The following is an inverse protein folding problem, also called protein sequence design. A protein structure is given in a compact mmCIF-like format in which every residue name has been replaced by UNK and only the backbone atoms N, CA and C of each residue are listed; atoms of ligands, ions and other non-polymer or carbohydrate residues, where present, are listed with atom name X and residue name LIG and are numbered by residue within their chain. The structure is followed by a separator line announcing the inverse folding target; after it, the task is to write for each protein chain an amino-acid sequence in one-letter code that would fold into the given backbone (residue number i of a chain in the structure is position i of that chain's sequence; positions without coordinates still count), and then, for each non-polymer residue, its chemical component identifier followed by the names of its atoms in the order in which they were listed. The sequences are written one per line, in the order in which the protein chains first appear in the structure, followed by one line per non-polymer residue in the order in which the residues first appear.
data_IF_646291948484
#
_entry.id   IF_646291948484
#
_cell.length_a   1.000
_cell.length_b   1.000
_cell.length_c   1.000
_cell.angle_alpha   90.00
_cell.angle_beta   90.00
_cell.angle_gamma   90.00
#
_symmetry.space_group_name_H-M   'P 1'
#
loop_
_entity.id
_entity.type
_entity.pdbx_description
1 polymer ?
#
# COMPACT_ATOMS: atom_id res chain seq x y z
N UNK A 1 -9.43 -26.90 -10.64
CA UNK A 1 -7.73 -27.22 -10.20
C UNK A 1 -8.09 -27.35 -8.46
N UNK A 2 -8.43 -28.24 -7.30
CA UNK A 2 -8.46 -27.51 -6.41
C UNK A 2 -7.09 -26.82 -5.13
N UNK A 3 -8.04 -26.01 -5.23
CA UNK A 3 -7.34 -24.73 -3.85
C UNK A 3 -7.08 -25.18 -3.10
N UNK A 4 -6.45 -26.36 -3.12
CA UNK A 4 -4.96 -26.63 -1.93
C UNK A 4 -3.67 -26.22 -1.86
N UNK A 5 -3.56 -25.07 -2.71
CA UNK A 5 -1.92 -25.11 -3.25
C UNK A 5 -1.55 -23.41 -2.54
N UNK A 6 -2.54 -22.72 -2.06
CA UNK A 6 -1.77 -20.60 -1.29
C UNK A 6 -0.79 -21.60 -0.57
N UNK A 7 -1.24 -22.25 0.99
CA UNK A 7 0.06 -22.63 1.37
C UNK A 7 1.33 -23.49 1.02
N UNK A 8 0.99 -24.53 0.52
CA UNK A 8 2.04 -24.94 -0.46
C UNK A 8 2.77 -24.39 -1.36
N UNK A 9 2.15 -22.94 -1.43
CA UNK A 9 2.72 -22.45 -2.86
C UNK A 9 4.15 -21.63 -2.07
N UNK A 10 3.39 -21.17 -0.88
CA UNK A 10 4.62 -20.25 -0.05
C UNK A 10 5.71 -20.58 0.55
N UNK A 11 5.45 -22.04 0.89
CA UNK A 11 6.23 -22.97 1.88
C UNK A 11 7.34 -23.08 0.39
N UNK A 12 6.68 -23.65 -0.32
CA UNK A 12 7.61 -24.08 -1.45
C UNK A 12 8.78 -23.36 -1.63
N UNK A 13 8.12 -21.64 -1.74
CA UNK A 13 8.82 -20.28 -2.05
C UNK A 13 9.74 -20.26 -1.17
N UNK A 14 9.07 -20.40 0.52
CA UNK A 14 10.47 -20.34 1.09
C UNK A 14 11.40 -21.25 0.66
N UNK A 15 11.30 -22.14 0.76
CA UNK A 15 12.45 -22.77 0.80
C UNK A 15 13.29 -22.67 -0.37
N UNK A 16 12.99 -22.13 -1.37
CA UNK A 16 13.77 -21.56 -2.54
C UNK A 16 14.20 -20.40 -2.09
N UNK A 17 14.03 -19.64 -1.67
CA UNK A 17 13.97 -18.02 -0.28
C UNK A 17 15.11 -18.67 -0.06
N UNK A 18 15.52 -19.99 1.24
CA UNK A 18 16.59 -19.79 2.52
C UNK A 18 17.42 -20.73 0.48
N UNK A 19 17.59 -21.25 -0.34
CA UNK A 19 18.38 -21.69 -0.93
C UNK A 19 19.14 -20.14 -2.07
N UNK A 20 18.44 -18.93 -1.89
CA UNK A 20 18.67 -18.11 -2.88
C UNK A 20 19.24 -17.16 -2.02
N UNK A 21 19.20 -16.78 -0.21
CA UNK A 21 20.15 -16.81 0.76
C UNK A 21 21.23 -17.49 0.79
N UNK A 22 21.45 -18.67 0.81
CA UNK A 22 23.05 -19.53 1.29
C UNK A 22 23.49 -19.10 -0.06
N UNK A 23 22.87 -19.39 -1.25
CA UNK A 23 23.91 -18.81 -2.34
C UNK A 23 24.10 -17.44 -2.61
N UNK A 24 23.82 -16.78 -1.93
CA UNK A 24 24.23 -15.24 -1.93
C UNK A 24 25.52 -14.78 -1.38
N UNK A 25 25.30 -15.59 0.18
CA UNK A 25 26.39 -15.86 0.87
C UNK A 25 27.60 -16.85 1.13
N UNK A 26 27.50 -17.48 -0.32
CA UNK A 26 28.49 -18.42 -0.89
C UNK A 26 29.01 -17.20 -2.36
N UNK A 27 28.57 -16.34 -2.60
CA UNK A 27 28.87 -15.90 -3.63
C UNK A 27 29.40 -14.61 -3.11
N UNK A 28 29.55 -14.38 -1.97
CA UNK A 28 30.45 -13.72 -0.87
C UNK A 28 29.94 -12.62 -0.13
N UNK A 29 28.34 -12.28 -0.09
CA UNK A 29 27.69 -11.65 0.21
C UNK A 29 27.96 -11.57 1.54
N UNK A 30 28.28 -10.42 2.52
CA UNK A 30 28.30 -10.17 4.09
C UNK A 30 27.21 -10.18 4.86
N UNK A 31 25.90 -9.86 4.42
CA UNK A 31 24.66 -9.92 4.74
C UNK A 31 23.73 -10.05 3.73
N UNK A 32 22.95 -10.73 3.65
CA UNK A 32 21.66 -11.02 2.65
C UNK A 32 20.22 -11.36 3.50
N UNK A 33 19.34 -10.64 2.41
CA UNK A 33 17.75 -10.58 2.56
C UNK A 33 17.26 -11.08 1.54
N UNK A 34 15.89 -12.09 1.63
CA UNK A 34 15.18 -12.62 0.84
C UNK A 34 13.94 -11.52 1.08
N UNK A 35 13.08 -11.18 -0.02
CA UNK A 35 11.87 -11.26 0.05
C UNK A 35 10.98 -12.00 -0.97
N UNK A 36 10.05 -12.74 -0.63
CA UNK A 36 9.06 -13.54 -1.44
C UNK A 36 7.58 -13.08 -0.99
N UNK A 37 7.06 -13.18 -2.62
CA UNK A 37 5.93 -13.50 -2.54
C UNK A 37 4.85 -14.35 -3.21
N UNK A 38 3.68 -14.95 -2.78
CA UNK A 38 3.16 -15.51 -3.95
C UNK A 38 1.63 -14.82 -3.85
N UNK A 39 1.03 -14.82 -4.56
CA UNK A 39 -0.72 -14.24 -4.82
C UNK A 39 -1.16 -14.68 -5.73
N UNK A 40 -2.72 -15.07 -5.54
CA UNK A 40 -4.02 -14.71 -6.35
C UNK A 40 -4.71 -13.91 -6.59
N UNK A 41 -5.08 -13.70 -7.30
CA UNK A 41 -5.93 -12.33 -8.10
C UNK A 41 -7.11 -12.59 -8.69
N UNK A 42 -8.83 -12.42 -8.71
CA UNK A 42 -9.56 -12.52 -9.87
C UNK A 42 -10.04 -11.10 -10.11
N UNK A 43 -9.93 -10.49 -11.31
CA UNK A 43 -10.25 -9.84 -11.73
C UNK A 43 -11.63 -9.40 -12.58
N UNK A 44 -12.45 -8.66 -12.56
CA UNK A 44 -13.47 -8.15 -13.34
C UNK A 44 -13.26 -6.89 -14.09
N UNK A 45 -12.93 -6.53 -15.16
CA UNK A 45 -13.07 -5.35 -15.87
C UNK A 45 -14.45 -5.06 -16.31
N UNK A 46 -15.04 -3.80 -16.34
CA UNK A 46 -16.34 -3.60 -16.87
C UNK A 46 -15.75 -2.10 -18.20
N UNK A 47 -16.30 -2.50 -18.64
CA UNK A 47 -16.51 -1.18 -19.73
C UNK A 47 -18.02 -0.97 -20.24
N UNK A 48 -18.43 0.27 -19.97
CA UNK A 48 -19.67 0.65 -20.19
C UNK A 48 -20.63 -0.49 -19.17
N UNK A 49 -21.80 -1.22 -19.38
CA UNK A 49 -22.51 -1.64 -18.67
C UNK A 49 -22.12 -3.52 -19.06
N UNK A 50 -21.17 -3.55 -18.94
CA UNK A 50 -20.86 -5.04 -19.86
C UNK A 50 -19.41 -5.58 -19.02
N UNK A 51 -19.16 -6.92 -19.18
CA UNK A 51 -18.26 -7.37 -18.39
C UNK A 51 -16.95 -7.15 -19.43
N UNK A 52 -16.05 -6.45 -19.61
CA UNK A 52 -14.91 -6.89 -20.96
C UNK A 52 -14.31 -7.84 -20.59
N UNK A 53 -13.61 -8.11 -19.43
CA UNK A 53 -12.66 -8.99 -19.06
C UNK A 53 -12.77 -9.80 -17.90
N UNK A 54 -12.69 -10.75 -17.82
CA UNK A 54 -12.83 -11.58 -16.33
C UNK A 54 -11.50 -12.93 -16.28
N UNK A 55 -10.58 -12.26 -15.59
CA UNK A 55 -9.02 -13.27 -15.68
C UNK A 55 -9.20 -13.62 -13.92
N UNK A 56 -8.18 -14.57 -13.74
CA UNK A 56 -7.65 -15.44 -12.76
C UNK A 56 -6.27 -15.43 -12.91
N UNK A 57 -5.50 -14.78 -11.91
CA UNK A 57 -4.08 -15.23 -12.17
C UNK A 57 -3.24 -15.24 -10.72
N UNK A 58 -2.37 -15.85 -11.37
CA UNK A 58 -1.29 -16.16 -10.41
C UNK A 58 0.02 -15.56 -10.28
N UNK A 59 0.41 -15.45 -9.24
CA UNK A 59 1.89 -14.63 -9.42
C UNK A 59 3.17 -14.98 -8.49
N UNK A 60 3.86 -15.35 -8.14
CA UNK A 60 5.10 -15.73 -7.32
C UNK A 60 6.25 -15.58 -7.68
N UNK A 61 7.05 -14.58 -6.93
CA UNK A 61 8.91 -14.62 -7.28
C UNK A 61 9.51 -13.87 -5.65
N UNK A 62 10.98 -14.07 -5.89
CA UNK A 62 12.16 -13.65 -5.28
C UNK A 62 12.46 -12.92 -5.27
N UNK A 63 12.80 -11.69 -4.76
CA UNK A 63 13.82 -10.44 -4.16
C UNK A 63 14.62 -10.32 -3.29
N UNK A 64 15.91 -10.77 -3.93
CA UNK A 64 17.51 -10.68 -3.41
C UNK A 64 18.22 -9.26 -3.01
N UNK A 65 18.28 -8.89 -1.58
CA UNK A 65 19.17 -7.89 -1.43
C UNK A 65 20.21 -8.27 -0.85
N UNK A 66 21.61 -8.11 -1.52
CA UNK A 66 23.13 -7.90 -0.75
C UNK A 66 23.94 -7.09 -0.48
N UNK A 67 24.31 -7.09 0.12
CA UNK A 67 25.24 -5.93 1.24
C UNK A 67 26.66 -6.51 1.11
N UNK A 68 27.60 -6.19 0.91
CA UNK A 68 29.06 -5.88 0.66
C UNK A 68 29.49 -4.56 1.09
N UNK A 69 30.74 -4.12 2.20
CA UNK A 69 30.60 -2.62 2.61
C UNK A 69 29.29 -1.71 2.70
N UNK A 70 28.79 -2.06 3.68
CA UNK A 70 27.42 -1.49 3.13
C UNK A 70 26.75 -1.27 1.56
N UNK A 71 27.36 -1.45 0.47
CA UNK A 71 27.21 -1.07 -0.73
C UNK A 71 25.98 -2.38 -0.90
N UNK A 72 24.88 -2.08 -1.07
CA UNK A 72 23.07 -2.45 -1.64
C UNK A 72 23.24 -3.41 -2.96
N UNK A 73 23.47 -4.24 -3.45
CA UNK A 73 22.95 -5.10 -4.70
C UNK A 73 21.69 -5.51 -4.46
N UNK A 74 20.92 -5.89 -5.50
CA UNK A 74 19.46 -6.53 -5.83
C UNK A 74 19.46 -7.35 -7.26
N UNK A 75 18.59 -8.55 -7.25
CA UNK A 75 18.12 -8.76 -8.19
C UNK A 75 17.35 -9.37 -7.77
N UNK A 76 16.11 -10.17 -9.02
CA UNK A 76 14.73 -10.44 -8.39
C UNK A 76 14.80 -11.45 -9.61
N UNK A 77 13.67 -12.69 -9.22
CA UNK A 77 13.13 -13.32 -10.24
C UNK A 77 11.82 -13.97 -10.10
N UNK A 78 11.35 -14.82 -11.09
CA UNK A 78 9.73 -15.18 -10.88
C UNK A 78 9.97 -16.86 -11.50
N UNK A 79 11.04 -16.90 -11.78
CA UNK A 79 11.94 -18.30 -12.65
C UNK A 79 12.89 -19.08 -11.08
N UNK A 80 12.33 -19.89 -10.78
CA UNK A 80 13.20 -20.67 -9.46
C UNK A 80 14.59 -21.72 -10.32
N UNK A 81 14.63 -21.42 -10.94
CA UNK A 81 15.70 -22.34 -11.74
C UNK A 81 17.03 -21.80 -12.00
N UNK A 82 16.32 -19.95 -11.54
CA UNK A 82 17.55 -18.69 -11.82
C UNK A 82 18.12 -18.31 -10.73
N UNK A 83 18.01 -19.27 -9.27
CA UNK A 83 18.81 -18.38 -8.43
C UNK A 83 19.93 -18.21 -8.28
N UNK A 84 21.17 -19.05 -9.09
CA UNK A 84 21.95 -18.87 -8.99
C UNK A 84 22.71 -17.94 -9.76
N UNK A 85 21.66 -17.58 -10.53
CA UNK A 85 22.47 -16.33 -11.28
C UNK A 85 22.03 -14.79 -10.86
N UNK A 86 20.34 -15.11 -9.94
CA UNK A 86 19.96 -14.13 -9.37
C UNK A 86 21.34 -13.76 -7.89
N UNK A 87 21.78 -14.74 -7.15
CA UNK A 87 22.47 -14.62 -6.25
C UNK A 87 23.65 -13.78 -7.05
N UNK A 88 24.27 -14.62 -7.54
CA UNK A 88 25.55 -13.93 -8.16
C UNK A 88 25.14 -12.15 -8.65
N UNK A 89 24.29 -12.08 -9.35
CA UNK A 89 24.09 -10.72 -10.20
C UNK A 89 24.15 -9.60 -8.95
N UNK A 90 23.26 -10.02 -7.47
CA UNK A 90 22.91 -8.83 -6.48
C UNK A 90 24.35 -8.40 -5.64
N UNK A 91 25.20 -9.64 -6.06
CA UNK A 91 26.17 -10.23 -5.16
C UNK A 91 27.48 -8.80 -5.98
N UNK A 92 27.47 -9.04 -7.45
CA UNK A 92 28.40 -8.15 -8.44
C UNK A 92 27.89 -6.51 -8.31
N UNK A 93 26.51 -6.86 -8.38
CA UNK A 93 25.79 -5.04 -7.76
C UNK A 93 25.88 -4.58 -7.33
N UNK A 94 26.42 -5.32 -5.69
CA UNK A 94 26.57 -4.92 -4.72
C UNK A 94 27.88 -3.84 -4.42
N UNK A 95 29.21 -5.22 -4.79
CA UNK A 95 30.39 -4.41 -5.21
C UNK A 95 30.91 -3.93 -6.25
N UNK A 96 29.84 -3.43 -7.26
CA UNK A 96 29.87 -2.49 -8.07
C UNK A 96 29.67 -1.03 -7.41
N UNK A 97 28.35 -0.87 -6.63
CA UNK A 97 27.86 0.04 -5.88
C UNK A 97 28.99 0.92 -4.83
N UNK A 98 30.04 -0.33 -4.56
CA UNK A 98 31.14 0.42 -3.43
C UNK A 98 30.70 0.20 -1.80
N UNK A 99 31.54 1.00 -1.23
CA UNK A 99 31.24 0.66 -0.03
C UNK A 99 29.87 2.15 0.79
N UNK A 100 29.18 2.05 1.52
CA UNK A 100 28.63 2.91 2.12
C UNK A 100 28.68 2.83 3.79
N UNK A 101 29.27 4.00 3.92
CA UNK A 101 29.66 3.76 5.07
C UNK A 101 28.27 4.30 6.30
N UNK A 102 27.25 4.56 6.04
CA UNK A 102 25.82 4.90 5.96
C UNK A 102 25.26 3.87 7.18
N UNK A 103 25.66 2.61 5.84
CA UNK A 103 25.05 1.68 5.73
C UNK A 103 25.42 1.16 7.85
N UNK A 104 24.14 0.70 8.52
CA UNK A 104 24.60 -0.43 9.36
C UNK A 104 24.32 -1.94 9.24
N UNK A 105 23.32 -2.15 9.34
CA UNK A 105 22.95 -3.56 9.32
C UNK A 105 21.25 -3.97 9.09
N UNK A 106 21.22 -5.14 8.40
CA UNK A 106 19.60 -5.84 8.03
C UNK A 106 19.19 -5.83 9.50
N UNK A 107 17.85 -5.74 9.47
CA UNK A 107 17.02 -5.81 10.78
C UNK A 107 17.38 -7.46 11.28
N UNK A 108 17.22 -7.27 12.58
CA UNK A 108 17.73 -8.44 13.62
C UNK A 108 15.72 -8.77 14.36
N UNK A 109 15.86 -10.05 14.22
CA UNK A 109 14.15 -10.74 14.49
C UNK A 109 14.26 -10.10 15.96
N UNK A 110 12.86 -9.96 15.70
CA UNK A 110 12.08 -9.44 16.58
C UNK A 110 10.74 -9.66 16.57
N UNK A 111 9.95 -9.44 18.40
CA UNK A 111 8.65 -10.27 18.34
C UNK A 111 7.81 -9.28 17.87
N UNK A 112 6.58 -9.79 16.87
CA UNK A 112 5.60 -9.27 15.99
C UNK A 112 4.35 -9.19 16.72
N UNK A 113 3.29 -8.09 16.68
CA UNK A 113 2.24 -8.30 16.58
C UNK A 113 1.44 -8.24 15.25
N UNK A 114 0.28 -9.44 14.94
CA UNK A 114 -0.42 -9.07 14.21
C UNK A 114 -1.44 -8.27 14.25
N UNK A 115 -1.96 -7.82 13.56
CA UNK A 115 -3.14 -7.26 13.17
C UNK A 115 -4.15 -7.85 13.08
N UNK A 116 -5.13 -7.21 13.48
CA UNK A 116 -6.73 -8.05 13.34
C UNK A 116 -7.47 -7.85 11.82
N UNK A 117 -7.95 -8.77 11.39
CA UNK A 117 -9.31 -8.50 10.07
C UNK A 117 -8.38 -7.89 8.63
N UNK A 118 -7.47 -8.58 9.06
CA UNK A 118 -6.52 -8.27 7.83
C UNK A 118 -6.45 -9.38 6.41
N UNK A 119 -7.36 -10.16 7.40
CA UNK A 119 -7.39 -11.91 5.77
C UNK A 119 -9.15 -12.56 6.41
N UNK A 120 -9.08 -12.86 5.31
CA UNK A 120 -10.88 -13.60 4.76
C UNK A 120 -10.80 -14.61 4.16
N UNK A 121 -11.29 -15.73 4.98
CA UNK A 121 -11.39 -16.99 3.84
C UNK A 121 -12.07 -17.15 2.75
N UNK A 122 -13.10 -16.70 2.86
CA UNK A 122 -14.13 -16.09 1.74
C UNK A 122 -13.92 -15.45 0.87
N UNK A 123 -13.06 -14.34 0.77
CA UNK A 123 -11.97 -14.04 -0.77
C UNK A 123 -11.09 -14.42 -1.10
N UNK A 124 -10.05 -15.29 0.06
CA UNK A 124 -9.17 -16.45 -0.43
C UNK A 124 -9.73 -17.43 -1.38
N UNK A 125 -11.53 -17.58 -0.87
CA UNK A 125 -11.73 -18.65 -2.02
C UNK A 125 -12.37 -18.43 -3.08
N UNK A 126 -13.04 -17.06 -2.91
CA UNK A 126 -13.70 -16.54 -4.19
C UNK A 126 -13.49 -16.56 -5.46
N UNK A 127 -14.59 -17.06 -6.41
CA UNK A 127 -14.24 -17.37 -8.13
C UNK A 127 -14.86 -16.16 -8.78
N UNK A 128 -14.38 -16.27 -9.55
CA UNK A 128 -15.08 -15.12 -10.92
C UNK A 128 -16.41 -15.16 -11.20
N UNK A 129 -17.25 -15.96 -10.92
CA UNK A 129 -18.61 -15.98 -10.62
C UNK A 129 -19.36 -15.12 -9.94
N UNK A 130 -18.84 -15.43 -8.51
CA UNK A 130 -19.08 -14.40 -6.89
C UNK A 130 -18.44 -12.73 -7.55
N UNK A 131 -17.39 -12.35 -8.58
CA UNK A 131 -16.42 -11.62 -8.86
C UNK A 131 -17.92 -10.63 -9.72
N UNK A 132 -18.40 -11.77 -10.33
CA UNK A 132 -18.97 -11.26 -11.56
C UNK A 132 -20.24 -10.77 -10.95
N UNK A 133 -20.74 -11.60 -10.15
CA UNK A 133 -22.25 -11.34 -9.39
C UNK A 133 -21.94 -9.98 -8.29
N UNK A 134 -20.61 -9.25 -7.72
CA UNK A 134 -20.79 -8.08 -7.24
C UNK A 134 -20.23 -7.01 -8.28
N UNK A 135 -20.17 -7.51 -9.70
CA UNK A 135 -19.80 -6.24 -10.72
C UNK A 135 -21.40 -6.01 -11.64
N UNK A 136 -22.20 -6.81 -11.26
CA UNK A 136 -23.19 -6.68 -11.18
C UNK A 136 -23.91 -5.93 -10.47
N UNK A 137 -23.87 -6.17 -8.88
CA UNK A 137 -24.60 -5.38 -8.22
C UNK A 137 -24.50 -3.44 -8.24
N UNK A 138 -22.76 -3.71 -8.25
CA UNK A 138 -22.31 -2.11 -8.58
C UNK A 138 -22.80 -1.49 -9.89
N UNK A 139 -23.46 -2.42 -11.08
CA UNK A 139 -23.90 -1.63 -12.15
C UNK A 139 -25.55 -1.63 -12.07
N UNK A 140 -25.88 -2.99 -11.37
CA UNK A 140 -27.32 -2.24 -10.60
C UNK A 140 -27.73 -1.01 -9.79
N UNK A 141 -26.72 -0.65 -9.29
CA UNK A 141 -26.82 0.53 -8.23
C UNK A 141 -26.75 1.57 -8.86
N UNK A 142 -25.56 1.87 -10.02
CA UNK A 142 -25.92 3.01 -11.03
C UNK A 142 -26.89 2.99 -12.37
N UNK A 143 -28.03 1.75 -12.48
CA UNK A 143 -29.16 1.65 -13.00
C UNK A 143 -30.19 2.75 -12.40
N UNK A 144 -30.06 2.48 -11.41
CA UNK A 144 -30.51 3.64 -10.08
C UNK A 144 -31.19 4.87 -10.54
N UNK A 145 -29.81 5.83 -11.06
CA UNK A 145 -30.03 7.24 -11.58
C UNK A 145 -29.62 6.92 -13.18
N UNK A 146 -31.16 7.19 -13.48
CA UNK A 146 -31.77 6.97 -15.36
C UNK A 146 -30.37 7.95 -15.70
N UNK A 147 -30.07 8.98 -15.63
CA UNK A 147 -29.24 10.26 -16.40
C UNK A 147 -27.39 9.68 -16.13
N UNK A 148 -27.53 8.98 -15.95
CA UNK A 148 -26.02 8.59 -15.54
C UNK A 148 -25.55 6.75 -16.23
N UNK A 149 -24.86 6.69 -16.96
CA UNK A 149 -23.99 5.98 -17.46
C UNK A 149 -22.78 5.33 -16.86
N UNK A 150 -22.50 4.00 -16.67
CA UNK A 150 -21.52 3.52 -16.51
C UNK A 150 -20.67 3.58 -17.61
N UNK A 151 -19.19 3.86 -17.69
CA UNK A 151 -18.03 4.36 -18.31
C UNK A 151 -16.66 3.34 -18.50
N UNK A 152 -16.50 2.96 -17.31
CA UNK A 152 -15.47 1.88 -17.01
C UNK A 152 -15.61 1.40 -15.61
N UNK A 153 -15.20 0.57 -14.95
CA UNK A 153 -15.25 -0.13 -13.38
C UNK A 153 -14.10 -1.17 -13.46
N UNK A 154 -14.29 -1.85 -12.35
CA UNK A 154 -13.14 -3.14 -12.02
C UNK A 154 -13.93 -3.75 -10.66
N UNK A 155 -13.52 -4.94 -10.67
CA UNK A 155 -13.75 -5.67 -8.83
C UNK A 155 -12.14 -6.47 -8.99
N UNK A 156 -11.61 -6.72 -7.95
CA UNK A 156 -10.56 -7.21 -7.90
C UNK A 156 -10.57 -7.70 -6.51
N UNK A 157 -10.21 -9.07 -6.23
CA UNK A 157 -10.20 -10.04 -5.17
C UNK A 157 -8.97 -10.40 -4.74
N UNK A 158 -7.74 -10.24 -4.30
CA UNK A 158 -6.58 -10.49 -4.21
C UNK A 158 -6.58 -11.55 -2.95
N UNK A 159 -5.98 -12.66 -2.98
CA UNK A 159 -5.15 -12.94 -1.64
C UNK A 159 -3.68 -13.30 -2.16
N UNK A 160 -2.80 -13.02 -1.24
CA UNK A 160 -1.11 -12.33 -1.11
C UNK A 160 -0.28 -13.22 -0.01
N UNK A 161 0.37 -13.77 -0.40
CA UNK A 161 1.17 -14.09 1.15
C UNK A 161 2.87 -13.41 0.67
N UNK A 162 3.58 -13.23 1.88
CA UNK A 162 4.68 -12.49 1.90
C UNK A 162 5.61 -13.19 2.79
N UNK A 163 7.04 -13.36 2.52
CA UNK A 163 7.85 -13.50 3.76
C UNK A 163 8.99 -13.03 3.65
N UNK A 164 9.64 -12.36 4.62
CA UNK A 164 11.32 -12.06 4.99
C UNK A 164 12.24 -13.05 5.37
N UNK A 165 13.32 -13.55 4.86
CA UNK A 165 14.04 -13.95 5.88
C UNK A 165 15.61 -13.26 5.18
N UNK A 166 16.19 -13.34 6.13
CA UNK A 166 17.97 -12.33 6.09
C UNK A 166 19.04 -13.49 6.99
N UNK A 167 20.29 -13.05 6.50
CA UNK A 167 21.55 -14.14 7.27
C UNK A 167 21.16 -13.68 8.69
N UNK A 168 20.37 -12.61 9.34
CA UNK A 168 20.68 -12.51 10.78
C UNK A 168 19.99 -13.27 11.55
N UNK A 169 18.96 -14.28 10.61
CA UNK A 169 18.25 -15.22 11.87
C UNK A 169 16.93 -14.82 11.26
N UNK A 170 16.45 -13.59 10.83
CA UNK A 170 15.06 -12.97 10.67
C UNK A 170 14.25 -14.41 9.86
N UNK A 171 13.05 -14.56 10.23
CA UNK A 171 12.11 -15.45 9.15
C UNK A 171 10.70 -14.80 9.86
N UNK A 172 9.90 -14.25 8.80
CA UNK A 172 8.56 -13.84 8.88
C UNK A 172 7.77 -13.88 7.57
N UNK A 173 6.86 -14.31 8.16
CA UNK A 173 5.56 -14.66 6.96
C UNK A 173 3.93 -14.25 7.34
N UNK A 174 3.68 -13.72 6.21
CA UNK A 174 2.16 -12.98 6.93
C UNK A 174 1.24 -13.26 5.15
N UNK A 175 -0.03 -13.79 5.75
CA UNK A 175 -0.93 -13.70 4.49
C UNK A 175 -2.19 -12.56 4.59
N UNK A 176 -2.57 -11.95 3.33
CA UNK A 176 -3.53 -10.91 4.08
C UNK A 176 -4.56 -11.50 2.68
N UNK A 177 -5.85 -10.75 2.75
CA UNK A 177 -7.08 -10.75 1.60
C UNK A 177 -7.32 -8.95 1.06
N UNK A 178 -7.41 -8.80 0.12
CA UNK A 178 -8.10 -7.39 -0.10
C UNK A 178 -9.28 -7.61 -1.80
N UNK A 179 -10.08 -7.01 -1.22
CA UNK A 179 -11.14 -6.70 -2.11
C UNK A 179 -11.28 -5.22 -2.43
N UNK A 180 -11.22 -5.02 -3.88
CA UNK A 180 -11.03 -2.96 -4.30
C UNK A 180 -12.16 -3.75 -5.57
N UNK A 181 -12.95 -2.41 -5.25
CA UNK A 181 -14.03 -2.22 -6.73
C UNK A 181 -13.53 -0.25 -7.03
N UNK A 182 -14.41 -0.45 -8.18
CA UNK A 182 -14.40 0.80 -9.04
C UNK A 182 -15.53 1.65 -10.15
N UNK A 183 -16.28 2.01 -9.78
CA UNK A 183 -17.15 2.71 -11.15
C UNK A 183 -16.97 3.99 -11.70
N UNK A 184 -16.69 4.67 -12.37
CA UNK A 184 -16.86 5.41 -12.79
C UNK A 184 -17.96 5.80 -14.16
N UNK A 185 -18.36 7.01 -14.10
CA UNK A 185 -20.07 7.22 -14.47
C UNK A 185 -19.77 8.68 -15.59
N UNK A 186 -20.50 8.44 -16.45
CA UNK A 186 -20.66 9.89 -16.75
C UNK A 186 -22.48 10.27 -17.07
N UNK A 187 -22.92 11.50 -16.69
CA UNK A 187 -24.34 12.07 -16.98
C UNK A 187 -24.46 12.75 -18.36
N UNK A 188 -25.06 12.77 -19.04
CA UNK A 188 -25.54 13.67 -20.06
C UNK A 188 -26.46 14.60 -19.99
N UNK A 189 -26.60 15.97 -20.02
CA UNK A 189 -27.91 16.94 -20.76
C UNK A 189 -27.19 17.80 -21.26
N UNK A 190 -27.57 18.63 -21.03
CA UNK A 190 -27.60 20.49 -22.06
C UNK A 190 -25.37 20.32 -22.02
N UNK A 191 -24.94 19.66 -20.93
CA UNK A 191 -23.59 19.36 -20.37
C UNK A 191 -23.19 17.99 -20.48
N UNK A 192 -22.10 17.67 -20.04
CA UNK A 192 -21.30 16.47 -19.43
C UNK A 192 -20.68 16.64 -18.05
N UNK A 193 -20.98 15.61 -17.27
CA UNK A 193 -20.41 15.62 -16.33
C UNK A 193 -19.93 13.80 -15.72
N UNK A 194 -19.09 14.05 -14.93
CA UNK A 194 -18.61 12.52 -14.86
C UNK A 194 -18.47 12.13 -13.03
N UNK A 195 -18.59 10.89 -12.85
CA UNK A 195 -18.77 10.61 -11.21
C UNK A 195 -17.88 9.57 -10.94
N UNK A 196 -17.00 9.20 -9.94
CA UNK A 196 -16.43 8.13 -9.36
C UNK A 196 -16.44 7.42 -7.93
N UNK A 197 -16.81 6.41 -7.93
CA UNK A 197 -16.82 5.66 -6.32
C UNK A 197 -16.00 4.58 -6.41
N UNK A 198 -15.33 4.41 -4.91
CA UNK A 198 -14.93 3.01 -4.94
C UNK A 198 -14.95 1.92 -3.56
N UNK A 199 -14.72 1.08 -3.55
CA UNK A 199 -14.51 -0.04 -2.25
C UNK A 199 -13.47 -0.35 -2.11
N UNK A 200 -13.34 -0.46 -1.22
CA UNK A 200 -11.67 -1.47 -0.52
C UNK A 200 -11.77 -1.63 0.75
N UNK A 201 -11.59 -3.13 0.82
CA UNK A 201 -11.75 -3.76 2.25
C UNK A 201 -10.94 -4.88 2.47
N UNK A 202 -10.73 -5.71 3.48
CA UNK A 202 -9.97 -6.59 3.64
C UNK A 202 -10.82 -7.97 3.83
N UNK A 203 -12.23 -7.56 4.14
CA UNK A 203 -13.02 -8.78 3.97
C UNK A 203 -14.00 -8.93 2.89
N UNK A 204 -14.76 -9.73 2.66
CA UNK A 204 -15.82 -10.00 1.37
C UNK A 204 -16.84 -8.97 2.12
N UNK A 205 -17.49 -8.35 0.36
CA UNK A 205 -18.41 -7.35 0.49
C UNK A 205 -19.39 -8.00 -0.46
N UNK A 206 -20.38 -8.93 -0.28
CA UNK A 206 -21.58 -9.84 -1.21
C UNK A 206 -21.88 -9.09 -2.28
N UNK A 207 -21.71 -7.51 -2.05
CA UNK A 207 -22.62 -6.48 -2.74
C UNK A 207 -22.55 -5.02 -2.58
N UNK A 208 -22.11 -4.70 -3.66
CA UNK A 208 -21.62 -3.05 -4.13
C UNK A 208 -22.58 -1.90 -4.75
N UNK A 209 -24.47 -2.21 -4.72
CA UNK A 209 -24.84 -1.69 -5.25
C UNK A 209 -24.86 -0.20 -4.41
N UNK A 210 -24.48 -0.01 -3.49
CA UNK A 210 -24.02 1.61 -3.28
C UNK A 210 -22.93 2.50 -3.74
N UNK A 211 -21.95 1.67 -4.13
CA UNK A 211 -20.47 1.90 -5.33
C UNK A 211 -20.90 2.79 -6.37
N UNK A 212 -22.19 1.81 -6.70
CA UNK A 212 -22.55 2.04 -8.37
C UNK A 212 -23.41 3.86 -8.28
N UNK A 213 -24.37 3.32 -6.81
CA UNK A 213 -25.55 4.51 -6.97
C UNK A 213 -24.57 5.81 -6.80
N UNK A 214 -23.54 5.57 -5.51
CA UNK A 214 -22.71 7.02 -5.37
C UNK A 214 -22.05 7.45 -6.40
N UNK A 215 -21.84 6.92 -7.75
CA UNK A 215 -21.04 7.34 -8.74
C UNK A 215 -21.43 7.98 -9.87
N UNK A 216 -23.08 7.23 -9.38
CA UNK A 216 -24.16 7.88 -10.58
C UNK A 216 -24.56 8.82 -10.41
N UNK A 217 -24.58 9.13 -9.04
CA UNK A 217 -25.56 10.14 -8.27
C UNK A 217 -24.19 11.52 -8.38
N UNK A 218 -22.88 11.54 -8.07
CA UNK A 218 -22.07 12.27 -8.06
C UNK A 218 -21.90 12.94 -9.87
N UNK A 219 -22.34 11.73 -10.94
CA UNK A 219 -22.18 12.40 -12.27
C UNK A 219 -23.49 13.39 -12.61
N UNK A 220 -24.48 13.04 -11.73
CA UNK A 220 -25.81 13.52 -11.70
C UNK A 220 -25.39 15.10 -11.24
N UNK A 221 -25.42 14.91 -10.01
CA UNK A 221 -25.10 15.77 -9.38
C UNK A 221 -24.10 17.17 -9.73
N UNK A 222 -23.05 16.75 -10.55
CA UNK A 222 -22.32 17.53 -11.37
C UNK A 222 -22.87 18.03 -12.24
N UNK A 223 -24.05 17.61 -13.45
CA UNK A 223 -24.75 18.58 -14.12
C UNK A 223 -24.69 20.39 -13.74
N UNK A 224 -25.00 21.31 -14.56
CA UNK A 224 -25.27 22.45 -14.68
C UNK A 224 -24.19 23.03 -13.72
N UNK A 225 -22.97 22.82 -14.11
CA UNK A 225 -21.83 23.19 -12.83
C UNK A 225 -21.83 24.60 -13.46
N UNK A 226 -21.68 25.66 -12.33
CA UNK A 226 -21.28 27.36 -12.93
C UNK A 226 -19.58 27.65 -12.63
N UNK A 227 -19.06 28.41 -13.02
CA UNK A 227 -17.57 29.35 -13.08
C UNK A 227 -17.68 30.01 -11.85
N UNK A 228 -17.05 29.24 -11.17
CA UNK A 228 -16.91 30.09 -9.76
C UNK A 228 -16.01 31.12 -9.82
N UNK A 229 -16.50 32.48 -8.97
CA UNK A 229 -15.58 33.85 -9.17
C UNK A 229 -14.63 33.58 -8.53
N UNK A 230 -13.25 34.29 -8.75
CA UNK A 230 -11.77 34.00 -8.29
C UNK A 230 -11.97 35.13 -7.13
N UNK A 231 -11.55 34.44 -5.83
CA UNK A 231 -11.75 35.08 -4.68
C UNK A 231 -11.26 34.15 -3.24
N UNK A 232 -11.11 34.57 -2.18
CA UNK A 232 -10.53 34.11 -0.89
C UNK A 232 -11.71 33.40 -0.22
N UNK A 233 -11.54 31.94 0.16
CA UNK A 233 -12.87 31.18 0.22
C UNK A 233 -12.48 30.30 1.25
N UNK A 234 -13.25 29.90 2.40
CA UNK A 234 -13.50 29.17 2.90
C UNK A 234 -13.51 27.54 2.51
N UNK A 235 -12.62 26.66 2.26
CA UNK A 235 -12.71 25.54 1.75
C UNK A 235 -13.01 24.39 2.42
N UNK A 236 -14.09 23.57 2.48
CA UNK A 236 -13.90 22.22 2.96
C UNK A 236 -13.66 21.37 2.05
N UNK A 237 -12.66 19.98 2.53
CA UNK A 237 -12.40 19.17 2.04
C UNK A 237 -12.81 18.11 2.24
N UNK A 238 -13.62 17.36 0.85
CA UNK A 238 -14.13 16.10 1.20
C UNK A 238 -12.80 14.88 1.83
N UNK A 239 -12.87 13.91 2.60
CA UNK A 239 -11.74 13.04 2.88
C UNK A 239 -11.14 12.33 1.71
N UNK A 240 -11.65 11.96 0.41
CA UNK A 240 -10.95 11.57 -0.76
C UNK A 240 -9.80 12.69 -1.12
N UNK A 241 -10.39 14.30 -0.91
CA UNK A 241 -9.49 15.31 -1.17
C UNK A 241 -8.20 15.55 -0.36
N UNK A 242 -9.08 15.52 0.86
CA UNK A 242 -7.98 15.65 1.66
C UNK A 242 -6.95 14.16 1.67
N UNK A 243 -7.05 12.96 1.75
CA UNK A 243 -6.16 11.92 1.42
C UNK A 243 -5.56 12.09 -0.08
N UNK A 244 -5.85 12.78 -1.27
CA UNK A 244 -4.88 13.02 -2.28
C UNK A 244 -4.09 14.47 -1.85
N UNK A 245 -4.46 15.61 -1.19
CA UNK A 245 -3.51 16.19 -0.89
C UNK A 245 -2.48 16.25 0.05
N UNK A 246 -2.47 15.43 0.87
CA UNK A 246 -2.04 14.81 1.75
C UNK A 246 -0.24 13.59 1.65
N UNK A 247 -1.14 12.86 0.49
CA UNK A 247 -0.07 11.58 -0.33
C UNK A 247 0.61 12.62 -1.22
N UNK A 248 0.65 13.57 -1.90
CA UNK A 248 1.28 14.60 -2.80
C UNK A 248 2.13 15.65 -2.00
N UNK A 249 1.64 16.01 -0.71
CA UNK A 249 2.26 17.02 -0.01
C UNK A 249 2.92 16.89 1.40
N UNK A 250 2.53 16.09 2.29
CA UNK A 250 2.44 15.75 3.67
C UNK A 250 3.44 14.42 3.64
N UNK A 251 2.90 13.23 3.03
CA UNK A 251 3.53 11.89 3.09
C UNK A 251 5.08 12.23 2.65
N UNK A 252 5.50 12.81 1.40
CA UNK A 252 6.47 13.02 0.90
C UNK A 252 7.46 13.69 1.53
N UNK A 253 6.78 14.43 2.59
CA UNK A 253 7.41 15.70 3.28
C UNK A 253 7.84 15.27 4.73
N UNK A 254 7.43 14.18 5.04
CA UNK A 254 7.56 13.05 6.40
C UNK A 254 8.35 12.08 6.06
N UNK A 255 8.56 11.84 4.88
CA UNK A 255 9.62 10.71 4.23
C UNK A 255 11.55 10.77 4.64
N UNK A 256 11.73 10.43 5.50
CA UNK A 256 13.08 10.36 6.12
C UNK A 256 13.89 10.68 5.03
N UNK A 257 13.84 9.51 3.79
CA UNK A 257 15.05 9.58 3.01
C UNK A 257 14.72 11.45 2.45
N UNK A 258 13.37 11.41 2.32
CA UNK A 258 13.69 12.96 1.64
C UNK A 258 14.33 14.14 2.70
N UNK A 259 13.91 13.84 3.86
CA UNK A 259 14.51 14.96 4.81
C UNK A 259 15.99 14.75 4.83
N UNK A 260 16.24 14.13 4.90
CA UNK A 260 18.25 13.78 4.13
C UNK A 260 18.89 14.03 3.70
N UNK A 261 18.01 14.27 2.08
CA UNK A 261 18.47 14.96 1.04
C UNK A 261 17.90 15.76 0.91
N UNK A 262 17.48 16.76 1.89
CA UNK A 262 16.98 18.41 2.12
C UNK A 262 15.91 18.71 0.58
N UNK A 263 15.38 17.44 0.55
CA UNK A 263 13.77 18.25 -0.31
C UNK A 263 13.11 18.51 0.30
N UNK A 264 12.90 17.86 2.06
CA UNK A 264 11.37 18.21 3.04
C UNK A 264 11.50 19.59 3.13
N UNK A 265 10.50 19.86 3.51
CA UNK A 265 10.35 21.65 3.61
C UNK A 265 10.15 21.65 5.55
N UNK A 266 10.04 20.16 6.19
CA UNK A 266 9.77 20.20 7.29
C UNK A 266 11.40 19.75 7.85
N UNK A 267 12.19 19.58 7.19
CA UNK A 267 13.41 19.23 7.45
C UNK A 267 13.93 20.21 8.94
N UNK A 268 14.44 19.05 9.58
CA UNK A 268 14.73 20.13 11.33
C UNK A 268 13.62 21.00 11.96
N UNK A 269 12.61 20.63 11.77
CA UNK A 269 11.26 21.04 12.33
C UNK A 269 11.04 20.15 13.25
N UNK A 270 11.43 19.09 13.58
CA UNK A 270 10.90 18.43 14.82
C UNK A 270 10.48 19.28 16.19
N UNK A 271 9.59 18.87 16.77
CA UNK A 271 9.11 20.37 17.82
C UNK A 271 8.50 21.45 17.57
N UNK A 272 8.63 21.80 16.75
CA UNK A 272 7.72 22.95 15.85
C UNK A 272 6.19 22.95 15.94
N UNK A 273 5.18 24.03 16.02
CA UNK A 273 4.03 24.18 15.41
C UNK A 273 4.12 23.98 13.60
N UNK A 274 3.87 23.33 13.13
CA UNK A 274 3.23 23.52 11.71
C UNK A 274 2.05 23.19 11.53
N UNK A 275 0.69 22.72 11.81
CA UNK A 275 -0.49 23.20 11.60
C UNK A 275 -1.53 23.69 12.71
N UNK A 276 -2.49 23.04 12.65
CA UNK A 276 -3.61 23.90 13.83
C UNK A 276 -3.77 22.66 15.26
N UNK A 277 -3.95 23.43 16.11
CA UNK A 277 -3.65 23.02 17.36
C UNK A 277 -4.59 21.56 17.43
N UNK A 278 -5.82 21.32 17.24
CA UNK A 278 -6.71 20.26 17.11
C UNK A 278 -6.32 19.02 16.28
N UNK A 279 -4.77 19.41 15.73
CA UNK A 279 -4.47 18.40 14.42
C UNK A 279 -3.85 17.24 14.95
N UNK A 280 -4.36 16.47 14.82
CA UNK A 280 -3.64 14.51 15.33
C UNK A 280 -3.07 13.99 13.64
N UNK A 281 -1.49 13.48 13.71
CA UNK A 281 -1.96 12.68 12.41
C UNK A 281 -1.01 11.32 12.90
N UNK A 282 -1.19 10.25 12.71
CA UNK A 282 -0.81 9.08 13.35
C UNK A 282 -0.17 8.53 11.77
N UNK A 283 0.70 7.52 11.90
CA UNK A 283 0.97 6.63 10.97
C UNK A 283 0.53 5.05 11.60
N UNK A 284 -0.34 4.13 11.43
CA UNK A 284 -0.56 3.05 12.11
C UNK A 284 -0.71 1.73 11.00
N UNK A 285 0.65 1.08 11.27
CA UNK A 285 0.71 -0.35 10.59
C UNK A 285 0.09 -1.44 10.94
N UNK A 286 -0.46 -1.28 12.73
CA UNK A 286 -1.44 -2.03 13.29
C UNK A 286 -2.94 -2.24 13.19
N UNK A 287 -3.33 -0.85 12.50
CA UNK A 287 -4.87 -0.67 12.23
C UNK A 287 -5.47 -1.73 12.50
N UNK A 288 -6.72 -2.22 12.62
CA UNK A 288 -7.34 -3.28 12.65
C UNK A 288 -7.87 -3.23 11.15
N UNK A 289 -8.31 -3.95 10.44
CA UNK A 289 -8.35 -4.20 8.92
C UNK A 289 -8.27 -3.10 7.92
N UNK A 290 -6.96 -2.54 8.23
CA UNK A 290 -6.14 -1.34 7.93
C UNK A 290 -5.74 -1.96 6.55
N UNK A 291 -5.49 -1.43 5.06
CA UNK A 291 -5.60 -1.61 3.64
C UNK A 291 -3.42 -2.06 3.89
N UNK A 292 -3.04 -1.24 5.14
CA UNK A 292 -1.54 -1.34 4.73
C UNK A 292 -1.33 -2.07 5.83
N UNK A 293 -2.26 -2.23 7.03
CA UNK A 293 -1.65 -3.06 7.75
C UNK A 293 -1.23 -5.02 8.07
N UNK A 294 0.11 -4.87 8.60
CA UNK A 294 0.43 -6.08 8.33
C UNK A 294 1.73 -5.83 9.91
N UNK A 295 2.27 -7.40 10.32
CA UNK A 295 2.89 -7.69 11.37
C UNK A 295 4.38 -6.81 11.42
N UNK A 296 4.66 -7.11 10.10
CA UNK A 296 6.38 -6.23 10.16
C UNK A 296 6.30 -5.36 8.77
N UNK A 297 6.75 -4.72 8.58
CA UNK A 297 7.43 -4.08 7.23
C UNK A 297 8.20 -4.84 6.31
N UNK A 298 8.32 -3.82 5.13
CA UNK A 298 8.94 -4.83 4.42
C UNK A 298 10.38 -5.49 4.26
N UNK A 299 11.32 -4.86 5.58
CA UNK A 299 12.27 -5.26 6.08
C UNK A 299 12.09 -6.62 6.94
N UNK A 300 10.87 -6.55 8.04
CA UNK A 300 10.56 -7.23 8.92
C UNK A 300 11.38 -6.78 10.02
N UNK A 301 10.73 -5.29 10.06
CA UNK A 301 10.90 -4.66 11.13
C UNK A 301 9.35 -4.40 11.81
N UNK A 302 8.98 -4.91 12.91
CA UNK A 302 7.64 -5.07 13.43
C UNK A 302 7.28 -3.45 13.48
N UNK A 303 5.49 -3.93 12.75
CA UNK A 303 5.12 -2.80 12.52
C UNK A 303 4.93 -2.04 13.77
N UNK A 304 4.40 -0.66 14.10
CA UNK A 304 3.66 0.23 15.05
C UNK A 304 2.89 1.16 14.73
N UNK A 305 2.46 1.58 15.86
CA UNK A 305 1.62 3.02 15.71
C UNK A 305 2.79 4.52 15.86
N UNK A 306 3.00 5.06 14.44
CA UNK A 306 3.95 6.21 14.94
C UNK A 306 3.28 7.52 15.45
N UNK A 307 3.16 8.42 15.87
CA UNK A 307 2.35 9.62 15.82
C UNK A 307 3.46 10.70 15.36
N UNK A 308 2.77 11.18 13.90
CA UNK A 308 3.64 11.79 13.30
C UNK A 308 3.56 13.43 13.75
N UNK A 309 2.44 14.35 13.92
CA UNK A 309 2.04 15.26 14.18
C UNK A 309 1.07 15.59 15.55
N UNK A 310 0.91 15.77 16.26
CA UNK A 310 0.25 15.94 17.94
C UNK A 310 -0.04 17.30 18.14
N UNK A 311 -0.98 17.76 18.46
CA UNK A 311 -1.92 18.92 19.08
C UNK A 311 -1.20 20.28 17.74
N UNK A 312 -0.59 19.95 16.36
CA UNK A 312 -0.47 20.53 15.44
C UNK A 312 1.29 20.67 15.52
N UNK A 313 1.90 19.80 16.48
CA UNK A 313 3.47 19.97 16.72
C UNK A 313 3.89 18.62 15.73
N UNK A 314 5.00 18.94 14.81
CA UNK A 314 5.76 17.57 14.36
C UNK A 314 6.46 17.27 15.30
N UNK A 315 6.13 16.25 15.63
CA UNK A 315 7.07 14.88 16.56
C UNK A 315 8.01 13.74 15.94
N UNK A 316 8.09 13.37 14.62
CA UNK A 316 8.83 12.85 13.96
C UNK A 316 8.90 12.61 12.67
N UNK A 317 9.86 11.98 11.54
CA UNK A 317 9.19 10.67 10.81
C UNK A 317 9.09 9.75 10.35
N UNK A 318 8.88 9.49 9.63
CA UNK A 318 8.67 7.65 9.04
C UNK A 318 10.44 7.43 8.33
N UNK A 319 10.81 6.33 9.09
CA UNK A 319 12.16 5.85 8.68
C UNK A 319 11.88 4.33 8.12
N UNK A 320 12.72 3.67 7.44
CA UNK A 320 13.21 2.34 7.10
C UNK A 320 14.71 2.17 8.15
N UNK A 321 15.15 0.94 8.05
CA UNK A 321 16.40 0.85 8.34
C UNK A 321 16.91 1.36 8.29
N UNK A 322 17.47 1.84 6.58
CA UNK A 322 18.59 2.04 6.11
C UNK A 322 18.66 4.07 6.96
N UNK A 323 17.72 4.97 6.44
CA UNK A 323 17.45 6.18 6.95
C UNK A 323 17.74 6.20 8.63
N UNK A 324 16.59 5.27 9.18
CA UNK A 324 17.38 5.19 10.87
C UNK A 324 18.42 5.20 11.38
N UNK A 325 19.31 3.87 10.25
CA UNK A 325 20.67 3.94 10.84
C UNK A 325 21.40 5.08 10.54
N UNK A 326 21.43 6.06 9.54
CA UNK A 326 21.78 6.92 9.17
C UNK A 326 21.76 8.11 9.77
N UNK A 327 20.54 8.45 11.14
CA UNK A 327 20.69 9.60 11.79
C UNK A 327 20.77 8.73 13.27
N UNK A 328 20.97 7.49 13.44
CA UNK A 328 20.82 6.79 14.71
C UNK A 328 19.92 6.74 15.21
N UNK A 329 18.98 6.54 14.98
CA UNK A 329 17.72 6.59 15.63
C UNK A 329 17.02 4.93 15.00
N UNK A 330 15.83 4.39 15.52
CA UNK A 330 15.45 3.56 15.44
C UNK A 330 14.41 3.14 14.04
N UNK A 331 14.13 2.27 13.30
CA UNK A 331 13.27 2.31 12.39
C UNK A 331 11.81 2.25 12.81
N UNK A 332 10.73 2.92 12.51
CA UNK A 332 9.79 2.69 12.80
C UNK A 332 8.45 1.92 12.03
N UNK A 333 9.37 0.93 11.28
CA UNK A 333 8.64 -0.01 10.62
C UNK A 333 7.67 0.56 9.25
N UNK A 334 8.34 1.38 8.39
CA UNK A 334 7.86 2.00 7.40
C UNK A 334 8.61 2.16 6.57
N UNK A 335 9.35 0.78 5.99
CA UNK A 335 9.94 0.51 4.50
C UNK A 335 8.69 -0.64 4.38
N UNK A 336 8.50 -0.12 2.55
CA UNK A 336 7.70 -0.38 2.00
C UNK A 336 7.89 -0.83 0.77
N UNK A 337 7.70 -1.69 0.37
CA UNK A 337 7.72 -2.65 -1.08
C UNK A 337 6.91 -2.53 -2.44
N UNK A 338 6.96 -2.33 -3.75
CA UNK A 338 6.30 -2.61 -4.56
C UNK A 338 5.89 -4.00 -5.02
N UNK A 339 6.83 -5.17 -4.40
CA UNK A 339 7.04 -6.27 -4.26
C UNK A 339 8.04 -7.04 -4.53
N UNK A 340 8.50 -8.07 -5.27
CA UNK A 340 9.66 -8.64 -5.18
C UNK A 340 10.73 -8.47 -5.86
N UNK A 341 10.54 -7.28 -6.75
CA UNK A 341 11.20 -7.05 -7.99
C UNK A 341 11.69 -5.31 -7.66
N UNK A 342 11.51 -5.01 -6.11
CA UNK A 342 11.71 -3.97 -5.61
C UNK A 342 12.94 -3.86 -4.10
N UNK A 343 13.91 -3.01 -4.10
CA UNK A 343 14.08 -2.50 -2.69
C UNK A 343 12.93 -1.94 -1.67
N UNK A 344 13.34 -2.07 -0.81
CA UNK A 344 12.65 -1.35 0.15
C UNK A 344 12.57 0.16 0.35
N UNK A 345 11.91 0.83 0.69
CA UNK A 345 12.21 2.66 0.83
C UNK A 345 10.81 3.03 1.38
N UNK A 346 11.16 4.23 2.12
CA UNK A 346 9.96 4.68 3.30
C UNK A 346 8.91 4.99 2.43
N UNK A 347 7.83 4.70 3.38
CA UNK A 347 6.43 5.11 3.30
C UNK A 347 5.43 4.78 4.38
N UNK A 348 4.55 5.70 4.11
CA UNK A 348 3.45 5.35 4.91
C UNK A 348 2.49 4.09 5.13
N UNK A 349 2.13 3.51 6.24
CA UNK A 349 1.04 2.64 6.34
C UNK A 349 -0.05 2.61 6.12
N UNK A 350 -1.08 2.92 6.95
CA UNK A 350 -2.36 3.94 7.18
C UNK A 350 -2.79 5.05 8.03
N UNK A 351 -2.09 6.07 7.17
CA UNK A 351 -2.27 7.68 8.11
C UNK A 351 -3.95 7.73 7.87
N UNK A 352 -4.03 7.92 9.42
CA UNK A 352 -4.84 8.45 10.37
C UNK A 352 -4.82 9.71 10.49
N UNK A 353 -5.85 11.00 10.00
CA UNK A 353 -6.22 12.29 10.38
C UNK A 353 -7.15 12.37 11.31
N UNK A 354 -6.78 13.27 12.35
CA UNK A 354 -7.68 13.06 13.26
C UNK A 354 -8.02 14.46 14.16
N UNK A 355 -9.13 14.66 14.82
CA UNK A 355 -8.94 15.68 15.70
C UNK A 355 -9.47 15.55 17.22
N UNK A 356 -9.12 15.80 18.07
CA UNK A 356 -9.72 15.21 19.90
C UNK A 356 -11.70 16.10 19.83
N UNK A 357 -11.58 17.19 18.92
CA UNK A 357 -12.79 18.01 18.73
C UNK A 357 -13.42 17.70 17.53
N UNK A 358 -15.12 16.90 17.64
CA UNK A 358 -15.48 16.67 16.68
C UNK A 358 -16.56 17.73 16.79
N UNK A 359 -16.18 18.89 15.16
CA UNK A 359 -16.72 19.89 14.66
C UNK A 359 -17.62 19.77 13.66
N UNK A 360 -19.42 19.98 13.65
CA UNK A 360 -19.42 20.29 12.61
C UNK A 360 -19.61 21.38 11.29
N UNK A 361 -17.97 21.13 10.71
CA UNK A 361 -17.53 22.05 9.90
C UNK A 361 -18.70 22.41 8.48
N UNK A 362 -19.37 22.12 8.06
CA UNK A 362 -20.05 22.40 7.89
C UNK A 362 -20.72 23.56 8.31
N UNK A 363 -21.58 22.76 9.25
CA UNK A 363 -22.31 24.42 9.94
C UNK A 363 -21.45 25.81 9.98
N UNK A 364 -20.23 25.53 10.44
CA UNK A 364 -19.04 26.27 10.50
C UNK A 364 -18.89 27.52 9.30
N UNK A 365 -18.12 26.35 8.36
CA UNK A 365 -18.18 27.31 7.17
C UNK A 365 -19.21 28.22 6.54
N UNK A 366 -18.59 29.61 6.46
CA UNK A 366 -19.88 30.43 5.84
C UNK A 366 -19.58 30.46 4.26
N UNK A 367 -20.58 30.27 3.23
CA UNK A 367 -20.24 30.49 2.17
C UNK A 367 -20.67 31.55 1.68
#
# INVERSE_FOLDING_TARGET
MKISDTSDSIDALLNYGHKLLSQALQEGAEQAEVYGMSGRSVDIDLRRDVVELASESFHRGLGLRAVIAGGVGFSSTSDMSLLQFVAKSAVVSARARGADESWRSLPRPKKVVRPEGIFDLRLQQIGPEECLDIAESMLSGCRTVKEAEPVAGSVACICGSGFVINSLGMELQETSTLMHASLETIAKAADVATGSEFYSSRGYQPSLEDVGRAAAKMAFSSLDGCRAKSGTFDVLLKPLAVAELLDYTLLPALAADNVQKGRSTLAGRVGEKISAEALVITDDGLLPGGMDSSAFDGEGVPSQRTVLIDDGILRGYLYDSYTAGKEGVTSTGNAVRSGYTGVPSVGCRNLIVGSPDARDLLAETKG
#
